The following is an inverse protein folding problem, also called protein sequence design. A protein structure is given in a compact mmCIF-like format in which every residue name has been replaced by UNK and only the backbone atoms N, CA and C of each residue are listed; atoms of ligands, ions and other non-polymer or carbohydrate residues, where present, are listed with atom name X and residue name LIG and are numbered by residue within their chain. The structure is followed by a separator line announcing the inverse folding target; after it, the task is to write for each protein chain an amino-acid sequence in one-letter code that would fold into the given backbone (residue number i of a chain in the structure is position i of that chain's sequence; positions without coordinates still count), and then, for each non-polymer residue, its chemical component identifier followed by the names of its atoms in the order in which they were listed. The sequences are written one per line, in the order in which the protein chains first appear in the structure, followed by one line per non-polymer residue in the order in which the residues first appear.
data_IF_820080603368
#
_entry.id   IF_820080603368
#
_cell.length_a   1.000
_cell.length_b   1.000
_cell.length_c   1.000
_cell.angle_alpha   90.00
_cell.angle_beta   90.00
_cell.angle_gamma   90.00
#
_symmetry.space_group_name_H-M   'P 1'
#
loop_
_entity.id
_entity.type
_entity.pdbx_description
1 polymer ?
#
# COMPACT_ATOMS: atom_id res chain seq x y z
N UNK A 1 9.50 15.45 10.34
CA UNK A 1 9.80 15.52 9.09
C UNK A 1 11.16 15.49 8.01
N UNK A 2 11.09 14.31 7.29
CA UNK A 2 12.23 14.68 6.26
C UNK A 2 12.40 15.13 5.20
N UNK A 3 12.71 16.33 4.59
CA UNK A 3 12.99 16.58 3.80
C UNK A 3 13.24 15.90 2.50
N UNK A 4 12.84 15.72 1.08
CA UNK A 4 12.88 15.10 0.11
C UNK A 4 12.98 16.12 -0.96
N UNK A 5 13.64 15.53 -2.36
CA UNK A 5 13.41 15.88 -3.71
C UNK A 5 13.33 14.95 -4.61
N UNK A 6 12.20 15.16 -5.60
CA UNK A 6 11.69 14.02 -6.74
C UNK A 6 12.79 13.76 -7.50
N UNK A 7 13.28 12.62 -7.59
CA UNK A 7 13.94 12.55 -8.92
C UNK A 7 13.95 11.55 -10.08
N UNK A 8 12.68 10.74 -9.69
CA UNK A 8 12.23 10.08 -11.22
C UNK A 8 10.42 10.50 -10.55
N UNK A 9 9.50 10.65 -11.74
CA UNK A 9 7.84 10.27 -11.80
C UNK A 9 7.93 9.10 -13.35
N UNK A 10 7.94 8.21 -13.38
CA UNK A 10 7.80 6.90 -14.31
C UNK A 10 6.50 6.25 -14.25
N UNK A 11 6.15 6.52 -15.12
CA UNK A 11 4.61 5.87 -15.72
C UNK A 11 5.10 4.41 -16.19
N UNK A 12 4.76 3.33 -15.25
CA UNK A 12 5.22 2.09 -14.78
C UNK A 12 3.86 1.06 -15.42
N UNK A 13 2.96 1.43 -15.70
CA UNK A 13 1.39 0.96 -16.23
C UNK A 13 0.55 2.17 -16.56
N UNK A 14 0.10 1.81 -17.03
CA UNK A 14 -1.38 3.13 -17.38
C UNK A 14 -2.11 4.07 -16.52
N UNK A 15 -2.09 3.33 -15.44
CA UNK A 15 -2.94 3.58 -14.20
C UNK A 15 -2.07 3.76 -13.18
N UNK A 16 -0.53 3.68 -13.33
CA UNK A 16 0.27 3.31 -12.30
C UNK A 16 1.83 4.51 -12.58
N UNK A 17 1.80 5.14 -11.55
CA UNK A 17 3.46 5.86 -11.34
C UNK A 17 4.13 5.64 -10.12
N UNK A 18 5.31 5.21 -10.63
CA UNK A 18 6.94 5.23 -9.87
C UNK A 18 7.21 6.58 -9.31
N UNK A 19 6.71 7.14 -8.12
CA UNK A 19 7.84 8.24 -7.52
C UNK A 19 9.11 8.01 -6.83
N UNK A 20 9.90 8.33 -7.49
CA UNK A 20 11.59 8.07 -6.94
C UNK A 20 11.66 9.45 -5.90
N UNK A 21 11.88 9.12 -4.79
CA UNK A 21 12.45 10.34 -3.53
C UNK A 21 13.42 10.30 -2.80
N UNK A 22 14.36 11.41 -2.97
CA UNK A 22 15.79 11.31 -2.80
C UNK A 22 15.90 11.71 -1.01
N UNK A 23 16.70 11.43 -0.13
CA UNK A 23 17.02 12.41 0.91
C UNK A 23 17.90 11.88 1.62
N UNK A 24 19.64 12.47 1.69
CA UNK A 24 20.54 12.34 2.29
C UNK A 24 20.22 11.87 4.09
N UNK A 25 18.99 12.52 4.75
CA UNK A 25 18.40 11.72 5.89
C UNK A 25 18.61 10.17 6.07
N UNK A 26 17.53 9.40 4.42
CA UNK A 26 17.13 8.21 4.31
C UNK A 26 18.73 7.18 4.34
N UNK A 27 19.67 8.14 4.15
CA UNK A 27 20.86 7.03 4.24
C UNK A 27 21.14 6.19 5.70
N UNK A 28 21.62 5.10 5.29
CA UNK A 28 21.80 3.88 6.53
C UNK A 28 20.22 4.02 7.21
N UNK A 29 19.18 4.41 7.02
CA UNK A 29 18.01 3.85 7.64
C UNK A 29 17.78 2.07 7.06
N UNK A 30 17.31 1.60 7.83
CA UNK A 30 16.78 0.54 8.17
C UNK A 30 15.23 0.26 8.43
N UNK A 31 14.61 -0.67 7.01
CA UNK A 31 13.15 -0.45 7.32
C UNK A 31 12.44 -1.34 8.48
N UNK A 32 11.80 -1.34 9.06
CA UNK A 32 11.34 -1.96 10.43
C UNK A 32 10.58 -3.29 10.07
N UNK A 33 10.24 -3.62 8.53
CA UNK A 33 9.53 -4.19 7.63
C UNK A 33 9.09 -4.30 6.51
N UNK A 34 8.89 -5.33 5.91
CA UNK A 34 8.32 -5.08 4.49
C UNK A 34 7.56 -4.01 3.95
N UNK A 35 6.27 -4.38 4.72
CA UNK A 35 5.09 -2.89 4.40
C UNK A 35 5.15 -1.80 4.59
N UNK A 36 6.31 -1.20 5.02
CA UNK A 36 6.66 0.65 5.61
C UNK A 36 6.10 0.95 4.99
N UNK A 37 5.69 2.45 5.20
CA UNK A 37 5.11 3.15 4.38
C UNK A 37 5.52 4.78 4.80
N UNK A 38 5.50 5.47 4.23
CA UNK A 38 5.37 6.97 4.54
C UNK A 38 4.28 7.83 4.66
N UNK A 39 4.15 8.81 5.47
CA UNK A 39 3.81 9.81 4.83
C UNK A 39 3.91 10.94 4.06
N UNK A 40 3.67 11.41 2.94
CA UNK A 40 4.13 12.37 1.69
C UNK A 40 3.17 13.26 2.14
N UNK A 41 3.98 14.26 2.06
CA UNK A 41 3.77 15.93 2.50
C UNK A 41 4.17 16.21 0.97
N UNK A 42 3.11 16.57 0.43
CA UNK A 42 3.31 17.27 -0.96
C UNK A 42 2.45 18.64 -0.56
N UNK A 43 3.76 19.64 -1.33
CA UNK A 43 4.03 21.37 -0.41
C UNK A 43 2.86 22.41 -1.26
N UNK A 44 2.30 23.23 -0.74
CA UNK A 44 1.28 24.10 -1.71
C UNK A 44 2.43 25.02 -2.31
N UNK A 45 1.95 24.98 -4.07
CA UNK A 45 2.87 25.95 -4.46
C UNK A 45 3.43 27.37 -4.36
N UNK A 46 4.79 27.35 -4.60
CA UNK A 46 5.38 28.57 -3.62
C UNK A 46 5.41 28.40 -2.36
N UNK A 47 4.89 27.53 -1.93
CA UNK A 47 4.70 27.50 0.18
C UNK A 47 6.08 27.04 0.22
N UNK A 48 7.41 27.13 0.81
CA UNK A 48 8.04 25.90 1.90
C UNK A 48 7.55 24.87 2.67
N UNK A 49 7.77 23.60 2.88
CA UNK A 49 7.68 22.81 3.37
C UNK A 49 7.47 23.25 4.63
N UNK A 50 6.11 23.34 6.08
CA UNK A 50 6.71 22.86 7.74
C UNK A 50 7.80 22.39 7.67
N UNK A 51 9.00 22.85 8.56
CA UNK A 51 10.02 22.38 9.28
C UNK A 51 9.32 21.47 10.45
N UNK A 52 10.52 20.95 11.21
CA UNK A 52 10.08 19.84 12.25
C UNK A 52 10.13 21.09 13.56
N UNK A 53 10.78 22.03 13.54
CA UNK A 53 10.42 23.47 14.26
C UNK A 53 9.25 24.07 14.39
N UNK A 54 8.41 23.79 13.26
CA UNK A 54 7.20 24.70 13.03
C UNK A 54 6.18 23.56 13.22
N UNK A 55 6.37 22.38 13.51
CA UNK A 55 5.77 21.37 14.05
C UNK A 55 5.78 20.64 14.89
N UNK A 56 5.74 20.72 16.08
CA UNK A 56 6.00 20.19 17.61
C UNK A 56 5.04 18.95 16.86
N UNK A 57 6.97 17.82 16.48
CA UNK A 57 6.14 16.58 16.10
C UNK A 57 6.72 15.34 17.37
N UNK A 58 7.04 15.75 18.36
CA UNK A 58 7.77 15.06 19.25
C UNK A 58 6.57 14.32 20.05
N UNK A 59 5.64 13.09 19.75
CA UNK A 59 4.84 12.62 20.34
C UNK A 59 2.95 13.45 19.69
N UNK A 60 3.25 13.95 18.58
CA UNK A 60 2.26 14.43 17.87
C UNK A 60 1.52 13.76 16.59
N UNK A 61 0.59 13.59 16.38
CA UNK A 61 -0.12 13.04 15.65
C UNK A 61 0.35 13.79 13.85
N UNK A 62 0.61 13.41 13.52
CA UNK A 62 1.26 14.27 12.26
C UNK A 62 0.10 14.89 11.11
N UNK A 63 -0.82 13.95 11.11
CA UNK A 63 -2.53 14.64 10.47
C UNK A 63 -2.93 16.00 11.36
N UNK A 64 -2.72 15.73 12.72
CA UNK A 64 -3.63 17.08 13.67
C UNK A 64 -2.48 18.10 13.16
N UNK A 65 -1.34 17.90 13.13
CA UNK A 65 -0.13 18.77 13.01
C UNK A 65 -0.38 19.76 12.05
N UNK A 66 -0.55 19.12 10.73
CA UNK A 66 -1.02 19.28 8.97
C UNK A 66 -2.08 20.18 9.64
N UNK A 67 -3.55 19.64 9.98
CA UNK A 67 -4.80 19.45 10.32
C UNK A 67 -4.61 21.38 11.04
N UNK A 68 -3.74 21.57 11.64
CA UNK A 68 -3.59 22.89 12.39
C UNK A 68 -3.08 23.98 11.82
N UNK A 69 -2.15 23.99 10.32
CA UNK A 69 -1.71 24.50 9.56
C UNK A 69 -2.66 25.44 8.87
N UNK A 70 -2.38 26.99 8.23
CA UNK A 70 -3.26 27.42 7.76
C UNK A 70 -2.88 27.15 6.42
N UNK A 71 -4.96 27.30 5.58
CA UNK A 71 -5.20 26.54 4.97
C UNK A 71 -4.18 26.52 3.46
N UNK A 72 -3.34 27.87 3.09
CA UNK A 72 -2.57 28.37 2.29
C UNK A 72 -1.01 27.81 3.00
N UNK A 73 -0.85 27.20 3.67
CA UNK A 73 0.31 26.71 3.81
C UNK A 73 0.14 25.62 4.13
N UNK A 74 -0.99 24.55 4.20
CA UNK A 74 -0.81 23.14 4.57
C UNK A 74 -0.80 22.75 3.73
N UNK A 75 0.32 21.69 4.08
CA UNK A 75 0.53 20.85 2.29
C UNK A 75 -0.54 19.59 2.79
N UNK A 76 -0.54 18.91 1.19
CA UNK A 76 -1.50 18.13 0.99
C UNK A 76 -0.53 17.18 2.11
N UNK A 77 -1.11 15.50 2.74
CA UNK A 77 -0.21 14.29 3.33
C UNK A 77 -1.52 13.22 2.85
N UNK A 78 -0.45 12.40 2.24
CA UNK A 78 -1.01 11.29 1.65
C UNK A 78 0.03 9.86 1.97
N UNK A 79 -0.38 8.52 2.32
CA UNK A 79 -0.12 7.51 3.17
C UNK A 79 0.36 6.90 1.52
N UNK A 80 1.71 6.21 1.45
CA UNK A 80 2.00 5.10 0.56
C UNK A 80 3.06 4.80 1.12
N UNK A 81 3.28 3.13 0.37
CA UNK A 81 4.14 2.15 0.99
C UNK A 81 5.29 2.52 -0.16
N UNK A 82 6.44 2.04 0.63
CA UNK A 82 8.13 1.95 0.56
C UNK A 82 7.71 1.33 -0.65
N UNK A 83 7.77 1.07 -2.03
CA UNK A 83 7.76 0.00 -3.07
C UNK A 83 9.16 -0.52 -3.14
N UNK A 84 10.38 0.33 -3.01
CA UNK A 84 11.71 0.08 -2.85
C UNK A 84 12.69 1.01 -2.39
N UNK A 85 13.44 0.29 -1.20
CA UNK A 85 14.29 1.18 -0.64
C UNK A 85 15.85 1.41 -1.02
N UNK A 86 16.40 2.14 -1.46
CA UNK A 86 17.99 2.12 -1.58
C UNK A 86 18.83 2.82 -0.61
N UNK A 87 19.03 2.49 -0.08
CA UNK A 87 19.93 2.62 1.38
C UNK A 87 21.20 3.34 1.51
N UNK A 88 22.20 3.07 0.50
CA UNK A 88 23.04 3.85 0.22
C UNK A 88 22.92 5.03 -0.95
N UNK A 89 21.62 5.32 -1.34
CA UNK A 89 21.56 6.64 -2.57
C UNK A 89 20.89 7.43 -1.55
N UNK A 90 20.14 6.72 -0.57
CA UNK A 90 18.87 7.56 0.09
C UNK A 90 17.57 8.52 -0.67
N UNK A 91 17.19 7.03 -1.20
CA UNK A 91 16.14 6.62 -2.08
C UNK A 91 15.12 6.04 -2.01
N UNK A 92 13.60 6.77 -1.77
CA UNK A 92 12.43 5.51 -1.88
C UNK A 92 11.86 5.61 -2.68
N UNK A 93 10.78 4.32 -3.56
CA UNK A 93 9.62 4.52 -3.70
C UNK A 93 8.87 4.77 -3.85
N UNK A 94 7.63 4.99 -4.10
CA UNK A 94 6.64 5.15 -3.98
C UNK A 94 5.66 4.77 -5.28
N UNK A 95 4.81 3.91 -5.29
CA UNK A 95 3.75 3.63 -5.88
C UNK A 95 2.31 3.83 -5.73
N UNK A 96 1.62 5.07 -6.89
CA UNK A 96 0.63 5.49 -7.43
C UNK A 96 -0.03 5.40 -8.35
N UNK A 97 -1.66 4.59 -7.36
CA UNK A 97 -2.52 4.48 -8.59
C UNK A 97 -2.91 5.63 -8.47
N UNK A 98 -3.77 5.43 -10.01
CA UNK A 98 -4.00 7.04 -10.59
C UNK A 98 -5.47 6.82 -10.96
N UNK A 99 -6.65 7.36 -10.35
CA UNK A 99 -7.73 6.87 -10.72
C UNK A 99 -8.28 8.19 -12.00
N UNK A 100 -8.98 7.42 -12.61
CA UNK A 100 -9.43 8.48 -14.26
C UNK A 100 -10.29 9.79 -13.70
N UNK A 101 -10.80 9.79 -12.24
CA UNK A 101 -11.43 11.12 -11.71
C UNK A 101 -10.16 12.01 -11.27
N UNK A 102 -8.99 11.89 -11.46
CA UNK A 102 -8.12 12.76 -10.75
C UNK A 102 -8.62 13.46 -9.38
N UNK A 103 -9.68 12.84 -8.82
CA UNK A 103 -10.13 13.89 -7.67
C UNK A 103 -9.44 13.71 -6.01
N UNK A 104 -8.10 13.43 -6.00
CA UNK A 104 -7.33 13.50 -5.11
C UNK A 104 -6.54 14.17 -4.90
N UNK A 105 -6.27 15.10 -3.99
CA UNK A 105 -4.83 16.27 -3.91
C UNK A 105 -3.63 15.45 -4.40
N UNK A 106 -3.70 13.98 -3.83
CA UNK A 106 -2.50 13.32 -3.78
C UNK A 106 -2.06 12.55 -5.07
N UNK A 107 -3.04 11.91 -6.08
CA UNK A 107 -3.19 11.72 -7.24
C UNK A 107 -2.68 12.93 -8.19
N UNK A 108 -3.31 13.74 -8.14
CA UNK A 108 -3.17 15.43 -8.78
C UNK A 108 -1.68 15.24 -8.66
N UNK A 109 -0.68 15.68 -7.18
CA UNK A 109 0.09 16.32 -7.00
C UNK A 109 1.11 15.27 -7.87
N UNK A 110 1.51 13.94 -7.66
CA UNK A 110 2.30 12.96 -8.05
C UNK A 110 1.73 13.02 -9.44
N UNK A 111 0.82 13.46 -10.35
CA UNK A 111 0.44 13.27 -11.77
C UNK A 111 1.61 14.67 -12.19
N UNK A 112 1.81 15.55 -11.40
CA UNK A 112 2.33 17.04 -11.79
C UNK A 112 3.72 16.82 -11.10
N UNK A 113 4.01 15.90 -10.50
CA UNK A 113 5.14 16.47 -9.60
C UNK A 113 6.59 15.67 -10.68
N UNK A 114 7.52 16.52 -11.02
CA UNK A 114 8.68 16.72 -12.17
C UNK A 114 10.35 16.41 -11.22
N UNK A 115 10.99 15.75 -11.59
CA UNK A 115 12.60 15.90 -10.91
C UNK A 115 12.82 17.07 -10.22
N UNK A 116 13.18 17.76 -9.24
CA UNK A 116 13.86 18.41 -8.30
C UNK A 116 12.64 19.22 -7.89
N UNK A 117 11.55 18.69 -7.91
CA UNK A 117 10.01 19.00 -6.68
C UNK A 117 10.45 18.71 -5.34
N UNK A 118 10.12 19.30 -4.52
CA UNK A 118 9.93 19.61 -3.13
C UNK A 118 9.05 18.05 -2.38
N UNK A 119 9.21 17.53 -1.76
CA UNK A 119 8.17 16.82 -0.78
C UNK A 119 8.59 16.93 1.09
N UNK A 120 8.23 16.18 1.48
CA UNK A 120 8.25 16.11 2.92
C UNK A 120 7.82 14.57 3.05
N UNK A 121 8.97 13.56 3.94
CA UNK A 121 8.68 12.68 4.56
C UNK A 121 8.39 12.24 5.29
N UNK A 122 7.27 11.67 6.41
CA UNK A 122 6.94 10.67 7.82
C UNK A 122 7.03 9.88 7.78
N UNK A 123 7.90 9.12 7.93
CA UNK A 123 8.85 7.78 8.81
C UNK A 123 7.19 7.25 9.33
N UNK A 124 6.49 5.92 9.02
CA UNK A 124 6.06 5.48 9.71
C UNK A 124 6.94 3.80 10.43
N UNK A 125 5.95 3.06 10.97
CA UNK A 125 6.51 1.69 10.35
C UNK A 125 5.64 0.44 10.06
N UNK A 126 6.25 -0.67 9.51
CA UNK A 126 5.91 -1.49 8.77
C UNK A 126 4.47 -1.90 10.28
N UNK A 127 3.29 -2.95 9.70
CA UNK A 127 2.67 -3.04 10.43
C UNK A 127 2.13 -5.08 10.31
N UNK A 128 2.76 -5.55 9.45
CA UNK A 128 2.58 -6.36 8.94
C UNK A 128 3.76 -7.51 9.46
N UNK A 129 2.53 -8.58 10.75
CA UNK A 129 3.99 -9.50 11.12
C UNK A 129 3.47 -10.78 10.37
N UNK A 130 4.70 -11.68 10.30
CA UNK A 130 5.23 -12.74 9.64
C UNK A 130 4.12 -14.13 10.48
N UNK A 131 2.79 -14.55 9.51
CA UNK A 131 2.48 -15.54 9.69
C UNK A 131 2.80 -16.76 8.78
N UNK A 132 3.35 -18.06 9.48
CA UNK A 132 3.85 -18.92 8.02
C UNK A 132 3.04 -19.97 7.61
N UNK A 133 1.59 -20.31 8.47
CA UNK A 133 0.86 -21.46 8.30
C UNK A 133 -0.49 -20.63 7.55
N UNK A 134 -0.55 -21.04 6.43
CA UNK A 134 -1.50 -20.41 5.45
C UNK A 134 -1.97 -19.33 5.05
N UNK A 135 -1.29 -18.24 4.90
CA UNK A 135 -1.89 -16.83 5.26
C UNK A 135 -2.46 -16.60 3.76
N UNK A 136 -3.77 -15.82 3.62
CA UNK A 136 -4.20 -15.45 2.58
C UNK A 136 -4.40 -14.03 3.03
N UNK A 137 -3.57 -13.04 1.39
CA UNK A 137 -3.70 -11.76 1.10
C UNK A 137 -4.37 -11.66 0.35
N UNK A 138 -5.44 -10.45 0.58
CA UNK A 138 -5.73 -9.77 -0.20
C UNK A 138 -5.89 -8.52 -0.80
N UNK A 139 -5.62 -8.02 -1.62
CA UNK A 139 -5.50 -6.33 -1.89
C UNK A 139 -5.69 -6.08 -3.32
N UNK A 140 -6.49 -4.91 -2.78
CA UNK A 140 -6.12 -3.66 -4.32
C UNK A 140 -5.08 -3.29 -4.43
N UNK A 141 -5.12 -2.58 -6.31
CA UNK A 141 -4.16 -1.56 -6.44
C UNK A 141 -2.74 -0.47 -5.16
N UNK A 142 -3.77 -0.05 -4.87
CA UNK A 142 -3.22 0.75 -3.41
C UNK A 142 -2.44 -0.11 -2.57
N UNK A 143 -2.97 -1.31 -2.04
CA UNK A 143 -2.32 -2.38 -1.49
C UNK A 143 -0.88 -3.27 -2.13
N UNK A 144 -1.40 -3.31 -3.36
CA UNK A 144 -0.12 -4.70 -3.95
C UNK A 144 1.20 -4.08 -4.00
N UNK A 145 1.49 -2.89 -3.68
CA UNK A 145 3.10 -2.32 -3.26
C UNK A 145 3.96 -3.40 -2.32
N UNK A 146 2.72 -3.19 -0.95
CA UNK A 146 3.06 -3.67 0.50
C UNK A 146 2.46 -5.08 0.40
N UNK A 147 1.69 -5.78 -0.80
CA UNK A 147 2.07 -7.41 -0.61
C UNK A 147 3.17 -7.55 -1.45
N UNK A 148 3.58 -6.98 -2.61
CA UNK A 148 5.37 -7.29 -3.39
C UNK A 148 6.18 -7.43 -2.38
N UNK A 149 6.33 -6.34 -1.67
CA UNK A 149 7.31 -6.09 -0.76
C UNK A 149 7.40 -7.67 0.21
N UNK A 150 6.14 -8.17 0.66
CA UNK A 150 6.04 -8.87 1.50
C UNK A 150 6.24 -10.23 0.87
N UNK A 151 6.09 -10.58 0.07
CA UNK A 151 6.65 -11.26 -1.31
C UNK A 151 8.09 -11.24 -1.27
N UNK A 152 8.91 -10.35 -1.73
CA UNK A 152 9.81 -10.36 -1.78
C UNK A 152 10.84 -10.64 -0.83
N UNK A 153 10.31 -10.03 0.83
CA UNK A 153 11.04 -10.30 2.13
C UNK A 153 11.19 -11.73 2.18
N UNK A 154 9.96 -12.57 1.89
CA UNK A 154 9.46 -13.67 2.43
C UNK A 154 10.38 -14.34 1.56
N UNK A 155 10.42 -14.65 0.11
CA UNK A 155 11.10 -14.83 -0.92
C UNK A 155 12.93 -15.31 -0.12
N UNK A 156 13.55 -14.15 0.00
CA UNK A 156 14.72 -13.94 0.31
C UNK A 156 14.87 -14.62 1.84
N UNK A 157 14.24 -14.39 3.25
CA UNK A 157 14.34 -14.71 4.08
C UNK A 157 13.89 -16.18 4.55
N UNK A 158 12.61 -16.88 4.01
CA UNK A 158 11.72 -17.90 4.58
C UNK A 158 11.09 -18.52 2.91
N UNK A 159 12.04 -18.63 2.17
CA UNK A 159 11.38 -19.52 0.37
C UNK A 159 10.47 -20.06 1.09
N UNK A 160 10.51 -20.99 1.82
CA UNK A 160 9.88 -22.28 1.94
C UNK A 160 8.17 -22.44 2.69
N UNK A 161 8.48 -20.99 2.90
CA UNK A 161 6.71 -20.52 3.32
C UNK A 161 5.62 -20.18 2.18
N UNK A 162 7.04 -19.55 0.87
CA UNK A 162 6.37 -19.15 -0.24
C UNK A 162 4.84 -19.96 -0.37
N UNK A 163 4.99 -21.31 -1.20
CA UNK A 163 4.58 -22.18 -1.13
C UNK A 163 3.21 -22.67 -0.47
N UNK A 164 2.88 -21.59 0.61
CA UNK A 164 1.69 -21.69 1.79
C UNK A 164 1.03 -20.68 1.49
N UNK A 165 1.34 -20.02 0.88
CA UNK A 165 1.05 -18.14 0.51
C UNK A 165 -0.19 -18.53 -0.64
N UNK A 166 -1.29 -17.57 0.09
CA UNK A 166 -2.43 -17.70 -0.98
C UNK A 166 -2.62 -16.26 -1.01
N UNK A 167 -2.75 -15.92 -2.38
CA UNK A 167 -2.78 -14.56 -3.12
C UNK A 167 -3.87 -14.09 -3.81
N UNK A 168 -5.08 -13.03 -3.88
CA UNK A 168 -6.11 -12.46 -4.12
C UNK A 168 -5.96 -11.08 -4.28
N UNK A 169 -5.71 -10.71 -5.88
CA UNK A 169 -5.54 -9.61 -6.37
C UNK A 169 -6.47 -8.63 -6.67
N UNK A 170 -7.10 -8.26 -6.84
CA UNK A 170 -8.89 -7.30 -7.03
C UNK A 170 -8.31 -6.08 -7.88
N UNK A 171 -8.76 -6.38 -9.04
CA UNK A 171 -8.21 -4.57 -9.90
C UNK A 171 -9.14 -3.83 -10.92
N UNK A 172 -9.68 -3.19 -11.50
CA UNK A 172 -10.62 -3.12 -12.76
C UNK A 172 -9.77 -3.81 -14.04
N UNK A 173 -8.68 -2.91 -13.86
CA UNK A 173 -7.67 -3.93 -15.04
C UNK A 173 -6.14 -3.98 -14.83
N UNK A 174 -5.98 -4.81 -15.94
CA UNK A 174 -3.76 -5.02 -15.93
C UNK A 174 -3.62 -3.38 -15.96
N UNK A 175 -3.98 -2.74 -16.20
CA UNK A 175 -3.38 -0.96 -16.20
C UNK A 175 -3.11 -0.50 -14.90
N UNK A 176 -4.03 -1.08 -13.58
CA UNK A 176 -3.40 -0.22 -12.40
C UNK A 176 -2.89 -0.93 -11.58
N UNK A 177 -2.02 -2.49 -12.16
CA UNK A 177 -0.84 -2.96 -11.66
C UNK A 177 0.48 -3.22 -12.60
N UNK A 178 1.97 -2.92 -11.49
CA UNK A 178 2.80 -3.29 -11.54
C UNK A 178 3.27 -4.79 -12.57
N UNK A 179 3.81 -4.77 -13.81
CA UNK A 179 3.66 -6.08 -15.02
C UNK A 179 4.68 -6.65 -14.16
N UNK A 180 4.06 -8.07 -13.99
CA UNK A 180 4.99 -9.29 -13.78
C UNK A 180 4.63 -10.11 -12.46
N UNK A 181 3.49 -9.67 -11.93
CA UNK A 181 3.13 -9.68 -10.64
C UNK A 181 2.58 -11.67 -10.87
N UNK A 182 2.25 -11.60 -12.36
CA UNK A 182 1.65 -13.38 -12.03
C UNK A 182 2.85 -13.73 -12.36
N UNK A 183 3.51 -13.31 -13.65
CA UNK A 183 4.58 -14.27 -14.06
C UNK A 183 5.63 -14.35 -12.74
N UNK A 184 6.07 -13.26 -11.74
CA UNK A 184 7.19 -13.63 -11.46
C UNK A 184 6.82 -14.99 -9.61
N UNK A 185 5.52 -14.93 -9.15
CA UNK A 185 4.93 -15.24 -8.37
C UNK A 185 4.01 -16.44 -8.08
N UNK A 186 3.27 -16.82 -9.42
CA UNK A 186 2.38 -17.93 -9.76
C UNK A 186 2.44 -19.29 -8.97
N UNK A 187 4.06 -19.39 -9.62
CA UNK A 187 4.29 -21.03 -9.21
C UNK A 187 5.47 -20.91 -8.18
N UNK A 188 5.58 -19.80 -7.56
CA UNK A 188 5.98 -19.41 -6.32
C UNK A 188 5.03 -19.79 -5.07
N UNK A 189 3.97 -18.96 -4.83
CA UNK A 189 3.28 -18.69 -3.74
C UNK A 189 2.30 -20.04 -4.23
N UNK A 190 1.44 -20.70 -3.18
CA UNK A 190 0.75 -21.87 -2.98
C UNK A 190 -1.13 -21.68 -4.15
N UNK A 191 -1.21 -20.17 -3.89
CA UNK A 191 -1.74 -19.95 -5.51
C UNK A 191 -1.60 -18.12 -5.44
N UNK A 192 -2.32 -18.16 -6.67
CA UNK A 192 -2.25 -16.64 -7.18
C UNK A 192 -3.68 -16.49 -7.71
N UNK A 193 -4.63 -15.63 -7.48
CA UNK A 193 -5.46 -15.11 -8.44
C UNK A 193 -5.88 -13.57 -8.91
N UNK A 194 -5.24 -13.46 -9.79
CA UNK A 194 -5.71 -12.03 -9.85
C UNK A 194 -7.84 -11.98 -10.57
N UNK A 195 -8.03 -10.30 -10.00
CA UNK A 195 -9.60 -10.45 -10.11
C UNK A 195 -9.97 -8.93 -10.66
N UNK A 196 -10.13 -9.07 -11.98
CA UNK A 196 -10.64 -8.22 -13.03
C UNK A 196 -12.24 -7.53 -12.30
N UNK A 197 -12.32 -6.69 -11.49
CA UNK A 197 -14.10 -6.27 -11.35
C UNK A 197 -14.25 -5.20 -11.70
N UNK A 198 -15.46 -4.54 -12.20
CA UNK A 198 -16.26 -3.27 -12.62
C UNK A 198 -16.07 -2.43 -11.22
N UNK A 199 -15.85 -1.20 -11.64
CA UNK A 199 -16.09 -0.11 -10.55
C UNK A 199 -16.87 -0.37 -9.39
N UNK A 200 -16.57 -0.40 -8.33
CA UNK A 200 -17.74 -1.38 -7.15
C UNK A 200 -18.07 -2.17 -6.91
N UNK A 201 -17.56 -3.14 -7.60
CA UNK A 201 -17.66 -4.55 -7.68
C UNK A 201 -16.94 -5.97 -6.83
N UNK A 202 -15.10 -4.69 -6.55
CA UNK A 202 -14.71 -5.45 -6.02
C UNK A 202 -14.62 -6.21 -4.87
N UNK A 203 -15.23 -5.69 -3.70
CA UNK A 203 -15.52 -7.11 -2.84
C UNK A 203 -16.83 -7.53 -2.94
N UNK A 204 -17.51 -7.71 -4.03
CA UNK A 204 -18.10 -8.93 -4.22
C UNK A 204 -17.52 -9.79 -5.03
N UNK A 205 -16.69 -9.56 -5.74
CA UNK A 205 -16.16 -10.52 -6.49
C UNK A 205 -15.13 -11.17 -5.91
N UNK A 206 -14.22 -10.66 -4.39
CA UNK A 206 -13.46 -11.09 -4.18
C UNK A 206 -13.79 -12.27 -3.33
N UNK A 207 -15.34 -11.46 -2.68
CA UNK A 207 -15.81 -12.40 -1.73
C UNK A 207 -16.35 -13.41 -1.91
N UNK A 208 -17.08 -13.41 -3.39
CA UNK A 208 -17.69 -14.31 -4.16
C UNK A 208 -16.64 -15.61 -4.61
N UNK A 209 -15.00 -15.42 -5.04
CA UNK A 209 -14.08 -16.46 -4.96
C UNK A 209 -13.79 -17.23 -4.04
N UNK A 210 -13.55 -16.20 -2.53
CA UNK A 210 -13.57 -16.93 -1.27
C UNK A 210 -14.42 -17.68 -0.87
N UNK A 211 -15.71 -17.71 -1.12
CA UNK A 211 -16.83 -18.82 -0.43
C UNK A 211 -16.72 -19.96 -1.94
N UNK A 212 -16.36 -19.30 -2.95
CA UNK A 212 -15.95 -21.08 -3.89
C UNK A 212 -14.91 -21.61 -3.75
N UNK A 213 -13.64 -20.89 -3.17
CA UNK A 213 -12.73 -21.91 -3.06
C UNK A 213 -13.05 -22.95 -1.69
N UNK A 214 -13.82 -22.22 -0.77
CA UNK A 214 -14.55 -22.74 0.68
C UNK A 214 -15.33 -23.77 -0.03
N UNK A 215 -15.87 -23.99 -0.92
CA UNK A 215 -17.19 -24.99 -1.00
C UNK A 215 -16.34 -25.95 -1.82
N UNK A 216 -14.83 -26.01 -2.16
CA UNK A 216 -14.06 -26.94 -2.87
C UNK A 216 -12.86 -27.20 -2.11
N UNK A 217 -12.27 -28.55 -2.26
CA UNK A 217 -10.78 -28.58 -1.38
C UNK A 217 -9.30 -27.93 -1.94
N UNK A 218 -9.75 -26.34 -2.20
CA UNK A 218 -9.09 -25.26 -2.27
C UNK A 218 -8.13 -24.77 -1.56
N UNK A 219 -6.20 -24.88 -1.25
CA UNK A 219 -5.77 -24.44 -0.14
C UNK A 219 -6.12 -23.22 0.48
N UNK A 220 -6.61 -22.57 -0.36
CA UNK A 220 -7.06 -20.72 -0.05
C UNK A 220 -8.32 -20.99 0.74
N UNK A 221 -9.09 -22.13 1.16
CA UNK A 221 -10.30 -22.66 1.52
C UNK A 221 -10.50 -22.11 2.91
N UNK A 222 -9.22 -22.34 3.76
CA UNK A 222 -8.87 -22.64 5.43
C UNK A 222 -7.81 -21.68 5.77
N UNK A 223 -7.50 -20.46 5.61
CA UNK A 223 -6.58 -19.32 5.69
C UNK A 223 -6.64 -19.94 7.10
N UNK A 224 -5.52 -19.97 7.99
CA UNK A 224 -4.93 -19.37 9.37
C UNK A 224 -4.54 -18.19 9.64
N UNK A 225 -4.48 -17.65 9.07
CA UNK A 225 -3.84 -15.94 8.97
C UNK A 225 -4.80 -15.20 7.54
N UNK A 226 -5.11 -14.29 8.05
CA UNK A 226 -5.55 -12.95 6.65
C UNK A 226 -5.32 -11.93 6.56
N UNK A 227 -4.43 -11.33 5.73
CA UNK A 227 -3.88 -9.85 5.45
C UNK A 227 -4.89 -9.01 4.46
N UNK A 228 -5.80 -8.44 4.87
CA UNK A 228 -6.39 -7.15 3.58
C UNK A 228 -6.39 -6.00 3.56
N UNK A 229 -5.56 -5.27 2.44
CA UNK A 229 -5.38 -4.26 2.72
C UNK A 229 -6.24 -3.72 1.15
N UNK A 230 -6.22 -2.39 1.39
CA UNK A 230 -7.21 -2.03 0.20
C UNK A 230 -8.01 -0.74 0.74
N UNK A 231 -9.41 -0.68 -0.50
CA UNK A 231 -10.65 0.08 0.23
C UNK A 231 -11.26 -0.46 1.43
N UNK A 232 -11.88 0.36 1.99
CA UNK A 232 -12.35 0.16 3.60
C UNK A 232 -13.02 -0.79 3.38
N UNK A 233 -14.38 -0.90 2.35
CA UNK A 233 -15.45 -1.52 2.06
C UNK A 233 -15.06 -2.96 1.77
N UNK A 234 -14.07 -3.37 0.98
CA UNK A 234 -13.32 -4.69 0.92
C UNK A 234 -12.88 -5.05 1.90
N UNK A 235 -11.47 -4.69 2.61
CA UNK A 235 -11.17 -5.31 3.73
C UNK A 235 -12.24 -5.02 4.39
N UNK A 236 -13.18 -4.71 4.90
CA UNK A 236 -14.10 -4.95 6.17
C UNK A 236 -15.13 -6.17 6.03
N UNK A 237 -15.44 -6.14 4.46
CA UNK A 237 -16.08 -7.20 3.79
C UNK A 237 -15.23 -8.87 4.47
N UNK A 238 -14.09 -8.57 3.56
CA UNK A 238 -13.24 -9.62 3.65
C UNK A 238 -12.70 -10.41 5.12
N UNK A 239 -12.43 -9.21 5.91
CA UNK A 239 -12.51 -9.81 7.57
C UNK A 239 -13.88 -10.39 8.21
N UNK A 240 -14.86 -10.18 7.50
CA UNK A 240 -16.16 -10.66 7.85
C UNK A 240 -16.71 -12.14 7.07
N UNK A 241 -16.27 -12.16 6.00
CA UNK A 241 -16.31 -13.72 5.41
C UNK A 241 -15.06 -14.26 6.12
N UNK A 242 -13.94 -13.98 6.55
CA UNK A 242 -12.98 -14.68 7.23
C UNK A 242 -13.30 -14.97 8.36
N UNK A 243 -13.52 -14.79 9.28
CA UNK A 243 -14.34 -14.52 10.80
C UNK A 243 -15.31 -15.26 10.44
N UNK A 244 -16.45 -15.10 10.18
CA UNK A 244 -17.85 -15.84 10.50
C UNK A 244 -18.38 -16.53 9.07
N UNK A 245 -17.35 -17.02 8.33
CA UNK A 245 -18.00 -17.97 7.04
C UNK A 245 -16.58 -19.29 7.03
N UNK A 246 -15.27 -18.26 7.17
CA UNK A 246 -14.21 -19.45 7.23
C UNK A 246 -13.38 -19.91 7.94
N UNK A 247 -14.15 -19.33 9.70
CA UNK A 247 -13.57 -19.68 11.14
C UNK A 247 -12.43 -19.16 11.75
N UNK A 248 -11.38 -18.14 10.33
CA UNK A 248 -10.14 -17.65 11.10
C UNK A 248 -10.18 -16.42 12.17
N UNK A 249 -9.60 -17.15 13.52
CA UNK A 249 -9.42 -15.86 14.95
C UNK A 249 -9.74 -14.70 14.69
N UNK A 250 -10.18 -13.80 14.80
CA UNK A 250 -10.16 -12.23 14.49
C UNK A 250 -8.50 -11.66 15.33
N UNK A 251 -8.03 -12.11 16.24
CA UNK A 251 -7.20 -11.88 16.30
C UNK A 251 -5.46 -12.09 15.38
N UNK A 252 -6.42 -13.26 13.95
CA UNK A 252 -5.17 -13.68 12.76
C UNK A 252 -5.48 -12.67 11.76
N UNK A 253 -6.46 -11.81 11.71
CA UNK A 253 -6.85 -10.51 10.53
C UNK A 253 -6.49 -9.62 10.76
N UNK A 254 -5.11 -9.13 9.80
CA UNK A 254 -4.57 -8.13 10.34
C UNK A 254 -5.32 -7.36 8.80
N UNK A 255 -5.83 -5.92 9.26
CA UNK A 255 -6.90 -5.51 8.21
C UNK A 255 -6.57 -4.16 8.55
N UNK A 256 -6.00 -3.51 7.15
CA UNK A 256 -5.80 -2.00 7.11
C UNK A 256 -7.13 -1.30 6.09
N UNK A 257 -7.56 -0.18 6.28
CA UNK A 257 -8.69 0.32 5.26
C UNK A 257 -7.40 1.63 4.73
N UNK A 258 -6.65 1.45 3.11
CA UNK A 258 -6.12 2.30 2.84
C UNK A 258 -6.11 3.84 2.11
N UNK A 259 -7.65 3.47 1.89
CA UNK A 259 -8.34 4.44 1.01
C UNK A 259 -9.91 4.39 1.59
N UNK A 260 -11.20 5.30 1.03
CA UNK A 260 -12.20 4.95 1.19
C UNK A 260 -12.93 5.76 -0.08
N UNK A 261 -13.86 5.21 -0.92
CA UNK A 261 -14.45 5.15 -1.33
C UNK A 261 -15.23 6.75 -1.59
N UNK A 262 -14.79 7.85 -2.75
CA UNK A 262 -15.73 9.49 -2.38
C UNK A 262 -15.44 10.26 -1.04
N UNK A 263 -14.39 9.87 -0.15
CA UNK A 263 -13.76 10.81 0.77
C UNK A 263 -12.19 10.13 0.83
N UNK A 264 -11.67 11.32 1.60
CA UNK A 264 -10.46 11.09 2.54
C UNK A 264 -10.35 10.35 3.49
N UNK A 265 -9.47 9.65 3.96
CA UNK A 265 -9.80 8.45 4.72
C UNK A 265 -9.48 9.68 6.29
N UNK A 266 -9.79 9.43 7.79
CA UNK A 266 -9.82 10.84 8.84
C UNK A 266 -8.75 10.59 9.35
#
# INVERSE_FOLDING_TARGET
MIPATVTANDLIAPNLRRLTLASPVLRGLTLTGPDEYVGLLMPVPGVPLPTPASVDVDGLNIRAAVADLPKQERPGLRWYTIRHFRQDAGEIDLDVVMHDDHSGPGSLWCAAAAPGDTAGIWLCNAIWIRHADRPLFVADPSAVPALRAILEFTADHHPDDLAKYHVYVVAHSPDDLEAGLAEEWEEKVGSLKIIYAAPGMEKEAVTTQLRRAAASDDPAAAPEYVWVSGEAGLAKEVRKVAVDELGVDRDFVDWVAYWIEGRPRP
#
